data_IF_117358896487
#
_entry.id   IF_117358896487
#
_cell.length_a   1.000
_cell.length_b   1.000
_cell.length_c   1.000
_cell.angle_alpha   90.00
_cell.angle_beta   90.00
_cell.angle_gamma   90.00
#
_symmetry.space_group_name_H-M   'P 1'
#
loop_
_entity.id
_entity.type
_entity.pdbx_description
1 polymer ?
#
# COMPACT_ATOMS: atom_id res chain seq x y z
N UNK A 1 -11.94 34.38 -28.93
CA UNK A 1 -12.82 34.04 -27.40
C UNK A 1 -12.91 32.32 -27.25
N UNK A 2 -12.99 31.73 -26.68
CA UNK A 2 -11.43 31.65 -25.29
C UNK A 2 -10.54 30.60 -25.16
N UNK A 3 -9.43 30.68 -25.59
CA UNK A 3 -8.14 29.95 -25.20
C UNK A 3 -7.96 30.39 -23.86
N UNK A 4 -8.46 30.66 -22.71
CA UNK A 4 -8.08 30.60 -21.82
C UNK A 4 -6.92 29.12 -21.29
N UNK A 5 -5.30 29.94 -21.51
CA UNK A 5 -4.71 28.79 -20.70
C UNK A 5 -4.97 28.54 -19.23
N UNK A 6 -5.79 27.03 -19.59
CA UNK A 6 -6.31 26.69 -18.73
C UNK A 6 -4.48 26.29 -17.84
N UNK A 7 -3.92 27.07 -16.84
CA UNK A 7 -3.14 26.39 -16.05
C UNK A 7 -3.69 25.04 -15.12
N UNK A 8 -3.06 24.10 -15.42
CA UNK A 8 -3.94 22.49 -15.04
C UNK A 8 -3.22 23.54 -12.94
N UNK A 9 -4.47 23.23 -12.31
CA UNK A 9 -4.70 23.61 -11.28
C UNK A 9 -3.87 22.78 -10.62
N UNK A 10 -3.22 23.29 -9.49
CA UNK A 10 -2.38 23.17 -8.33
C UNK A 10 -2.83 22.03 -7.61
N UNK A 11 -4.12 22.33 -7.33
CA UNK A 11 -5.11 21.81 -6.52
C UNK A 11 -4.63 19.61 -6.56
N UNK A 12 -4.92 19.80 -7.43
CA UNK A 12 -5.31 18.10 -7.29
C UNK A 12 -4.57 17.44 -6.90
N UNK A 13 -3.12 17.56 -6.41
CA UNK A 13 -1.83 16.89 -5.50
C UNK A 13 -2.18 17.31 -3.89
N UNK A 14 -3.14 18.71 -3.54
CA UNK A 14 -3.51 18.79 -2.22
C UNK A 14 -4.57 17.89 -1.99
N UNK A 15 -5.78 17.59 -3.16
CA UNK A 15 -6.73 16.76 -2.71
C UNK A 15 -6.03 14.95 -2.41
N UNK A 16 -5.65 14.85 -3.33
CA UNK A 16 -4.62 13.39 -2.60
C UNK A 16 -4.20 12.91 -2.01
N UNK A 17 -2.97 14.23 -1.79
CA UNK A 17 -2.14 14.08 -0.66
C UNK A 17 -3.05 14.45 0.72
N UNK A 18 -4.26 15.20 0.88
CA UNK A 18 -5.32 14.98 2.02
C UNK A 18 -5.68 14.20 2.36
N UNK A 19 -6.24 13.04 1.42
CA UNK A 19 -6.50 11.74 1.42
C UNK A 19 -5.73 10.63 1.57
N UNK A 20 -4.08 10.81 1.20
CA UNK A 20 -2.88 10.10 1.89
C UNK A 20 -2.86 10.62 3.23
N UNK A 21 -2.94 11.61 3.42
CA UNK A 21 -2.53 11.91 4.67
C UNK A 21 -3.28 11.89 6.05
N UNK A 22 -4.70 11.78 5.42
CA UNK A 22 -5.71 11.41 6.59
C UNK A 22 -5.84 9.97 6.82
N UNK A 23 -5.67 9.29 5.90
CA UNK A 23 -5.69 7.32 6.00
C UNK A 23 -4.10 7.55 7.16
N UNK A 24 -3.20 7.55 6.88
CA UNK A 24 -1.88 7.67 8.07
C UNK A 24 -2.32 7.67 9.02
N UNK A 25 -3.88 9.06 9.63
CA UNK A 25 -4.28 9.52 10.51
C UNK A 25 -4.97 8.50 10.88
N UNK A 26 -6.47 7.85 10.35
CA UNK A 26 -7.33 7.47 10.97
C UNK A 26 -7.59 5.90 10.64
N UNK A 27 -7.01 5.66 9.65
CA UNK A 27 -7.07 4.33 9.05
C UNK A 27 -6.17 3.26 9.50
N UNK A 28 -5.58 3.57 11.14
CA UNK A 28 -4.92 2.79 11.57
C UNK A 28 -5.70 1.21 11.84
N UNK A 29 -6.41 0.88 11.74
CA UNK A 29 -7.88 -0.25 12.36
C UNK A 29 -7.71 -1.60 11.45
N UNK A 30 -7.94 -2.13 11.51
CA UNK A 30 -8.52 -4.16 11.35
C UNK A 30 -9.53 -4.28 11.52
N UNK A 31 -10.51 -3.70 12.25
CA UNK A 31 -12.53 -4.01 12.57
C UNK A 31 -12.67 -3.55 11.07
N UNK A 32 -13.72 -4.82 11.23
CA UNK A 32 -15.20 -4.43 9.87
C UNK A 32 -15.87 -3.34 10.41
N UNK A 33 -16.11 -2.26 9.41
CA UNK A 33 -16.72 -1.63 9.80
C UNK A 33 -17.08 -0.45 10.38
N UNK A 34 -15.50 0.13 10.34
CA UNK A 34 -14.94 1.22 11.10
C UNK A 34 -15.61 2.99 10.03
N UNK A 35 -16.39 3.45 10.80
CA UNK A 35 -16.61 4.37 9.94
C UNK A 35 -15.51 5.13 9.49
N UNK A 36 -14.26 5.51 10.52
CA UNK A 36 -12.73 6.02 9.61
C UNK A 36 -13.11 5.40 8.17
N UNK A 37 -12.89 4.10 8.09
CA UNK A 37 -12.54 3.31 6.94
C UNK A 37 -13.37 4.23 5.66
N UNK A 38 -14.64 4.21 5.85
CA UNK A 38 -15.93 4.97 5.15
C UNK A 38 -15.52 6.39 5.02
N UNK A 39 -15.18 6.85 5.53
CA UNK A 39 -14.41 8.67 5.69
C UNK A 39 -13.54 8.78 4.65
N UNK A 40 -12.39 7.58 4.61
CA UNK A 40 -11.36 7.66 3.73
C UNK A 40 -11.74 7.37 2.60
N UNK A 41 -12.41 5.90 2.47
CA UNK A 41 -13.39 5.93 1.20
C UNK A 41 -14.07 7.08 0.40
N UNK A 42 -15.12 7.49 1.18
CA UNK A 42 -15.55 8.63 0.07
C UNK A 42 -14.72 9.67 0.07
N UNK A 43 -13.85 9.92 0.68
CA UNK A 43 -13.01 10.96 0.67
C UNK A 43 -12.22 10.82 -0.92
N UNK A 44 -11.88 9.63 -1.02
CA UNK A 44 -10.67 9.28 -1.80
C UNK A 44 -11.52 9.23 -3.54
N UNK A 45 -12.73 8.48 -3.48
CA UNK A 45 -13.64 8.55 -4.63
C UNK A 45 -13.87 9.94 -4.60
N UNK A 46 -14.37 10.77 -4.43
CA UNK A 46 -14.93 11.99 -4.56
C UNK A 46 -13.83 12.95 -4.94
N UNK A 47 -12.39 12.79 -4.60
CA UNK A 47 -11.28 13.32 -4.83
C UNK A 47 -10.73 12.89 -6.20
N UNK A 48 -10.82 11.64 -6.87
CA UNK A 48 -10.54 10.76 -7.63
C UNK A 48 -11.90 11.19 -8.65
N UNK A 49 -12.76 11.16 -8.61
CA UNK A 49 -13.69 11.60 -9.58
C UNK A 49 -13.45 13.15 -9.85
N UNK A 50 -12.88 13.76 -8.86
CA UNK A 50 -12.82 15.44 -9.19
C UNK A 50 -11.64 14.95 -10.62
N UNK A 51 -10.60 14.71 -10.80
CA UNK A 51 -9.43 14.43 -10.98
C UNK A 51 -9.83 13.72 -12.59
N UNK A 52 -10.40 12.69 -12.54
CA UNK A 52 -10.64 11.89 -13.63
C UNK A 52 -11.59 12.47 -14.30
N UNK A 53 -12.61 13.41 -13.91
CA UNK A 53 -13.42 14.33 -14.94
C UNK A 53 -12.80 15.04 -15.96
N UNK A 54 -11.44 15.18 -15.45
CA UNK A 54 -10.84 16.55 -16.08
C UNK A 54 -9.86 15.85 -17.61
N UNK A 55 -9.42 16.89 -18.11
CA UNK A 55 -8.76 16.20 -19.34
C UNK A 55 -7.44 16.03 -19.22
N UNK A 56 -6.53 15.37 -19.08
CA UNK A 56 -5.15 14.94 -18.27
C UNK A 56 -4.46 14.22 -19.79
N UNK A 57 -3.23 14.47 -20.40
CA UNK A 57 -2.46 14.22 -21.41
C UNK A 57 -1.60 13.40 -20.79
N UNK A 58 -1.82 12.55 -19.52
CA UNK A 58 -1.66 11.31 -19.01
C UNK A 58 -2.47 10.08 -19.30
N UNK A 59 -1.71 8.72 -19.88
CA UNK A 59 -2.85 8.04 -20.31
C UNK A 59 -2.53 6.82 -19.14
N UNK A 60 -3.63 6.38 -19.02
CA UNK A 60 -3.69 5.18 -18.14
C UNK A 60 -3.22 3.88 -18.87
N UNK A 61 -2.75 3.03 -18.14
CA UNK A 61 -2.15 1.78 -18.96
C UNK A 61 -3.07 1.11 -18.96
N UNK A 62 -3.69 0.67 -20.09
CA UNK A 62 -4.57 -0.27 -20.73
C UNK A 62 -4.54 -1.62 -19.59
N UNK A 63 -3.51 -2.81 -19.44
CA UNK A 63 -3.17 -3.57 -18.58
C UNK A 63 -3.79 -3.19 -16.99
N UNK A 64 -3.42 -2.08 -17.01
CA UNK A 64 -3.80 -1.19 -15.26
C UNK A 64 -5.04 -1.17 -15.04
N UNK A 65 -5.93 -0.78 -16.12
CA UNK A 65 -7.53 -0.68 -16.30
C UNK A 65 -8.20 -2.21 -16.11
N UNK A 66 -7.78 -3.25 -17.01
CA UNK A 66 -7.94 -4.62 -17.38
C UNK A 66 -7.81 -5.19 -16.20
N UNK A 67 -6.71 -5.27 -15.10
CA UNK A 67 -6.72 -5.70 -14.21
C UNK A 67 -7.87 -5.35 -13.34
N UNK A 68 -8.14 -4.10 -13.05
CA UNK A 68 -9.10 -3.67 -11.74
C UNK A 68 -10.18 -3.92 -12.43
N UNK A 69 -10.83 -3.56 -13.39
CA UNK A 69 -11.88 -4.28 -14.20
C UNK A 69 -11.88 -5.76 -14.18
N UNK A 70 -11.14 -6.81 -14.08
CA UNK A 70 -11.32 -7.56 -13.67
C UNK A 70 -11.62 -7.84 -12.15
N UNK A 71 -10.86 -7.53 -11.18
CA UNK A 71 -11.11 -7.57 -9.53
C UNK A 71 -12.55 -7.08 -9.46
N UNK A 72 -12.77 -6.09 -10.08
CA UNK A 72 -14.44 -5.54 -9.86
C UNK A 72 -15.20 -6.65 -10.67
N UNK A 73 -15.06 -7.30 -11.48
CA UNK A 73 -15.81 -7.91 -11.93
C UNK A 73 -15.85 -9.67 -11.50
N UNK A 74 -14.74 -9.90 -10.36
CA UNK A 74 -15.16 -11.07 -9.66
C UNK A 74 -16.04 -10.49 -7.99
N UNK A 75 -15.76 -9.36 -8.06
CA UNK A 75 -16.60 -9.39 -6.64
C UNK A 75 -18.32 -9.37 -7.42
N UNK A 76 -18.60 -8.15 -8.75
CA UNK A 76 -19.79 -9.27 -9.14
C UNK A 76 -20.37 -10.23 -9.26
N UNK A 77 -19.31 -10.91 -9.77
CA UNK A 77 -19.59 -12.36 -9.89
C UNK A 77 -20.14 -13.28 -8.42
N UNK A 78 -19.27 -12.43 -7.11
CA UNK A 78 -19.74 -13.03 -6.02
C UNK A 78 -20.34 -12.25 -5.16
N UNK A 79 -21.43 -11.69 -5.79
CA UNK A 79 -22.72 -10.87 -5.44
C UNK A 79 -24.13 -11.05 -6.13
N UNK A 80 -23.89 -11.35 -7.46
CA UNK A 80 -25.02 -12.31 -8.50
C UNK A 80 -25.83 -13.06 -8.11
N UNK A 81 -26.45 -13.11 -7.59
CA UNK A 81 -27.60 -14.33 -7.54
C UNK A 81 -27.28 -15.62 -8.68
N UNK A 82 -26.71 -16.80 -8.81
CA UNK A 82 -26.65 -17.83 -9.77
C UNK A 82 -27.66 -19.02 -9.31
N UNK A 83 -28.12 -19.81 -10.20
CA UNK A 83 -28.62 -20.87 -10.03
C UNK A 83 -27.97 -22.29 -9.32
N UNK A 84 -28.78 -22.73 -8.12
CA UNK A 84 -27.77 -23.75 -7.05
C UNK A 84 -27.33 -24.60 -7.81
N UNK A 85 -27.77 -24.91 -8.99
CA UNK A 85 -27.23 -26.03 -10.01
C UNK A 85 -25.61 -26.10 -10.09
N UNK A 86 -25.39 -24.78 -10.70
CA UNK A 86 -24.03 -24.22 -10.84
C UNK A 86 -22.79 -24.42 -9.79
N UNK A 87 -23.77 -24.33 -8.90
CA UNK A 87 -22.64 -24.61 -7.50
C UNK A 87 -22.32 -25.99 -6.99
N UNK A 88 -23.47 -26.40 -7.09
CA UNK A 88 -23.72 -27.59 -6.66
C UNK A 88 -22.36 -28.62 -7.46
N UNK A 89 -21.81 -29.50 -6.80
CA UNK A 89 -20.40 -30.65 -6.88
C UNK A 89 -18.78 -28.97 -7.09
N UNK A 90 -18.97 -27.34 -6.79
CA UNK A 90 -17.94 -26.94 -6.95
C UNK A 90 -17.99 -26.35 -5.73
N UNK A 91 -18.70 -26.38 -5.11
CA UNK A 91 -18.94 -26.03 -3.17
C UNK A 91 -19.45 -27.31 -2.20
N UNK A 92 -18.96 -27.15 -1.30
CA UNK A 92 -19.45 -27.98 0.10
C UNK A 92 -20.75 -27.61 0.42
N UNK A 93 -21.55 -28.88 0.87
CA UNK A 93 -22.99 -29.09 0.65
C UNK A 93 -23.42 -27.66 2.16
N UNK A 94 -22.07 -27.41 3.03
CA UNK A 94 -22.24 -27.46 4.37
C UNK A 94 -22.81 -24.99 3.77
N UNK A 95 -21.81 -24.92 2.66
CA UNK A 95 -22.34 -23.63 2.39
C UNK A 95 -23.35 -23.56 1.05
N UNK A 96 -23.91 -24.27 1.14
CA UNK A 96 -25.20 -24.69 0.34
C UNK A 96 -26.48 -24.71 0.86
N UNK A 97 -26.50 -24.86 2.22
CA UNK A 97 -27.95 -25.53 2.87
C UNK A 97 -28.41 -24.55 3.28
N UNK A 98 -29.84 -24.14 2.87
CA UNK A 98 -30.21 -23.21 4.13
C UNK A 98 -31.03 -24.39 5.12
N UNK A 99 -31.04 -24.33 6.02
CA UNK A 99 -31.62 -25.11 6.85
C UNK A 99 -33.07 -25.15 6.83
N UNK A 100 -33.89 -23.94 6.03
CA UNK A 100 -35.24 -23.65 6.69
C UNK A 100 -36.40 -23.52 5.30
N UNK A 101 -35.51 -24.13 3.95
CA UNK A 101 -36.11 -23.65 2.87
C UNK A 101 -36.03 -25.35 1.87
N UNK A 102 -37.24 -25.56 2.31
CA UNK A 102 -37.17 -26.84 1.21
C UNK A 102 -37.89 -25.80 -0.11
N UNK A 103 -36.90 -26.45 -1.41
CA UNK A 103 -36.95 -26.37 -2.56
C UNK A 103 -35.69 -26.24 -3.98
N UNK A 104 -36.18 -27.40 -4.66
CA UNK A 104 -35.29 -27.61 -5.68
C UNK A 104 -34.83 -26.12 -6.39
N UNK A 105 -33.64 -25.87 -7.20
CA UNK A 105 -33.74 -24.52 -7.89
C UNK A 105 -33.69 -22.90 -7.66
N UNK A 106 -33.40 -22.98 -6.38
CA UNK A 106 -33.53 -21.36 -5.24
C UNK A 106 -31.66 -20.77 -5.69
N UNK A 107 -31.75 -19.12 -6.69
CA UNK A 107 -30.60 -18.95 -6.56
C UNK A 107 -29.70 -18.93 -5.10
N UNK A 108 -28.25 -18.90 -5.52
CA UNK A 108 -27.50 -18.77 -4.62
C UNK A 108 -26.19 -17.81 -4.64
N UNK A 109 -25.73 -17.36 -3.91
CA UNK A 109 -24.49 -16.48 -3.78
C UNK A 109 -23.18 -17.06 -3.84
N UNK A 110 -22.25 -16.97 -4.64
CA UNK A 110 -20.99 -17.42 -4.16
C UNK A 110 -20.66 -16.70 -3.06
N UNK A 111 -20.69 -15.35 -2.74
CA UNK A 111 -20.13 -15.26 -1.56
C UNK A 111 -21.30 -15.63 -0.23
N UNK A 112 -20.46 -16.16 0.86
CA UNK A 112 -21.82 -16.75 2.27
C UNK A 112 -21.63 -15.30 2.92
N UNK A 113 -21.37 -13.71 2.69
CA UNK A 113 -21.38 -12.89 3.40
C UNK A 113 -21.56 -11.65 2.82
N UNK A 114 -22.83 -11.74 1.63
CA UNK A 114 -22.90 -11.18 0.21
C UNK A 114 -22.54 -9.17 0.85
N UNK A 115 -23.04 -8.92 2.00
CA UNK A 115 -23.44 -7.18 2.25
C UNK A 115 -21.18 -7.21 3.00
N UNK A 116 -20.34 -8.22 3.50
CA UNK A 116 -19.33 -7.80 3.62
C UNK A 116 -18.29 -7.98 1.78
N UNK A 117 -18.68 -8.93 1.27
CA UNK A 117 -18.14 -8.97 0.16
C UNK A 117 -18.37 -7.27 -0.70
N UNK A 118 -19.39 -6.65 -0.59
CA UNK A 118 -19.78 -5.64 -0.66
C UNK A 118 -18.86 -4.11 -0.59
N UNK A 119 -19.19 -4.94 1.23
CA UNK A 119 -17.91 -3.68 1.70
C UNK A 119 -16.23 -4.01 1.45
N UNK A 120 -15.75 -4.98 1.14
CA UNK A 120 -14.45 -5.34 0.23
C UNK A 120 -14.78 -4.41 -0.93
N UNK A 121 -15.68 -4.81 -1.88
CA UNK A 121 -15.73 -4.17 -3.24
C UNK A 121 -15.43 -2.63 -3.15
N UNK A 122 -16.17 -2.19 -2.10
CA UNK A 122 -16.06 -0.32 -1.99
C UNK A 122 -14.72 0.01 -1.57
N UNK A 123 -14.30 -1.02 -0.24
CA UNK A 123 -12.58 -0.60 -0.25
C UNK A 123 -11.25 -0.47 -1.09
N UNK A 124 -12.02 -1.80 -2.20
CA UNK A 124 -11.10 -2.13 -3.53
C UNK A 124 -11.25 -1.09 -4.43
N UNK A 125 -12.68 -0.56 -4.35
CA UNK A 125 -12.90 0.85 -5.47
C UNK A 125 -12.78 1.81 -5.52
N UNK A 126 -12.58 2.41 -3.90
CA UNK A 126 -12.04 3.34 -3.53
C UNK A 126 -10.30 3.76 -3.87
N UNK A 127 -9.62 2.50 -3.43
CA UNK A 127 -8.19 2.33 -3.54
C UNK A 127 -8.03 2.35 -5.02
N UNK A 128 -8.53 1.79 -5.55
CA UNK A 128 -8.27 2.15 -7.11
C UNK A 128 -8.78 3.08 -8.02
N UNK A 129 -9.73 3.67 -7.47
CA UNK A 129 -10.08 5.00 -8.17
C UNK A 129 -8.79 5.86 -7.72
N UNK A 130 -8.40 5.96 -6.37
CA UNK A 130 -7.09 6.56 -5.97
C UNK A 130 -5.87 6.51 -6.32
N UNK A 131 -5.76 5.28 -6.67
CA UNK A 131 -4.11 4.71 -7.53
C UNK A 131 -4.73 5.46 -9.15
N UNK A 132 -5.59 5.25 -9.70
CA UNK A 132 -6.02 5.87 -11.45
C UNK A 132 -6.25 7.76 -10.99
N UNK A 133 -6.70 7.97 -10.05
CA UNK A 133 -6.68 9.69 -9.83
C UNK A 133 -4.56 9.64 -10.22
N UNK A 134 -3.77 9.28 -9.33
CA UNK A 134 -2.55 9.46 -9.10
C UNK A 134 -1.77 8.87 -10.57
N UNK A 135 -2.49 8.54 -11.64
CA UNK A 135 -2.03 8.00 -12.43
C UNK A 135 -2.20 9.23 -13.56
N UNK A 136 -3.60 10.41 -13.77
CA UNK A 136 -3.86 11.00 -14.01
C UNK A 136 -2.76 12.08 -13.63
N UNK A 137 -2.33 12.73 -12.56
CA UNK A 137 -1.53 13.77 -12.03
C UNK A 137 -0.14 13.46 -13.03
N UNK A 138 0.37 15.05 -13.27
CA UNK A 138 1.45 15.07 -13.67
C UNK A 138 2.72 14.87 -12.73
N UNK A 139 3.83 14.66 -13.55
CA UNK A 139 4.82 14.05 -12.65
C UNK A 139 5.52 15.10 -11.34
N UNK A 140 5.59 15.80 -11.79
CA UNK A 140 5.91 16.97 -10.64
C UNK A 140 4.39 17.25 -9.40
N UNK A 141 3.12 17.01 -9.85
CA UNK A 141 2.30 16.90 -8.70
C UNK A 141 2.05 15.60 -8.22
N UNK A 142 2.49 14.44 -8.07
CA UNK A 142 3.00 13.17 -7.74
C UNK A 142 4.02 13.42 -6.67
N UNK A 143 5.26 13.94 -7.03
CA UNK A 143 6.55 14.44 -6.40
C UNK A 143 5.83 15.71 -5.08
N UNK A 144 4.47 16.15 -5.63
CA UNK A 144 3.63 16.99 -4.97
C UNK A 144 2.93 16.18 -3.56
N UNK A 145 2.80 14.84 -3.54
CA UNK A 145 2.55 13.69 -2.83
C UNK A 145 3.05 13.44 -1.73
N UNK A 146 4.41 13.63 -1.71
CA UNK A 146 5.66 13.04 -0.81
C UNK A 146 5.83 13.85 0.51
N UNK A 147 5.33 15.19 0.89
CA UNK A 147 5.04 15.69 1.81
C UNK A 147 4.12 15.09 2.95
N UNK A 148 2.97 14.79 2.36
CA UNK A 148 1.48 14.72 2.90
C UNK A 148 1.58 12.85 3.34
N UNK A 149 2.68 12.26 2.36
CA UNK A 149 3.22 11.16 2.91
C UNK A 149 4.15 10.88 3.92
N UNK A 150 4.81 11.98 4.12
CA UNK A 150 5.81 11.80 5.02
C UNK A 150 5.52 12.50 6.56
N UNK A 151 4.35 13.85 6.29
CA UNK A 151 3.87 14.17 7.48
C UNK A 151 3.19 13.17 8.12
N UNK A 152 2.34 12.36 6.93
CA UNK A 152 1.64 11.29 8.20
C UNK A 152 2.65 9.80 9.00
N UNK A 153 3.96 9.47 8.21
CA UNK A 153 5.21 9.28 8.82
C UNK A 153 5.12 9.97 10.15
N UNK A 154 5.40 11.04 9.97
CA UNK A 154 6.11 11.89 11.22
C UNK A 154 5.09 12.19 12.70
N UNK A 155 3.36 12.40 12.08
CA UNK A 155 3.02 12.34 13.08
C UNK A 155 2.28 11.08 13.37
N UNK A 156 2.38 9.44 12.87
CA UNK A 156 2.75 8.20 13.39
C UNK A 156 4.13 8.09 14.41
N UNK A 157 4.95 8.95 13.96
CA UNK A 157 6.52 8.23 14.77
C UNK A 157 6.45 9.29 16.07
N UNK A 158 5.65 10.13 16.19
CA UNK A 158 5.54 11.17 17.23
C UNK A 158 4.57 10.27 17.99
N UNK A 159 3.47 10.06 17.42
CA UNK A 159 2.87 9.19 18.84
C UNK A 159 3.23 8.22 19.11
N UNK A 160 4.21 7.10 18.22
CA UNK A 160 4.79 5.91 18.69
C UNK A 160 5.77 6.34 19.57
N UNK A 161 6.69 7.52 19.74
CA UNK A 161 7.74 8.28 20.53
C UNK A 161 6.72 8.41 22.24
N UNK A 162 5.87 9.11 21.68
CA UNK A 162 5.19 9.50 22.61
C UNK A 162 4.57 8.36 23.56
N UNK A 163 3.92 7.15 22.93
CA UNK A 163 3.52 6.11 23.76
C UNK A 163 4.53 5.35 24.20
N UNK A 164 5.89 4.74 23.31
CA UNK A 164 6.78 4.25 23.80
C UNK A 164 7.31 4.69 24.86
N UNK A 165 7.56 6.42 25.02
CA UNK A 165 8.56 7.31 26.44
C UNK A 165 7.62 6.82 28.04
N UNK A 166 6.24 6.55 27.35
CA UNK A 166 5.15 5.89 28.44
C UNK A 166 5.79 4.74 29.60
N UNK A 167 6.71 4.94 30.80
CA UNK A 167 6.58 3.37 30.74
C UNK A 167 5.65 1.96 30.81
N UNK A 168 5.17 2.43 30.97
CA UNK A 168 3.45 1.29 30.86
C UNK A 168 3.52 1.17 29.11
N UNK A 169 3.21 0.30 28.55
CA UNK A 169 2.19 -0.18 27.68
C UNK A 169 1.04 0.79 27.51
N UNK A 170 0.92 1.98 26.74
CA UNK A 170 -0.52 2.71 27.18
C UNK A 170 -1.27 2.66 25.76
N UNK A 171 -2.06 1.44 25.49
CA UNK A 171 -3.22 1.68 24.61
C UNK A 171 -3.66 2.73 24.77
N UNK A 172 -4.37 3.40 23.65
CA UNK A 172 -5.20 4.81 23.83
C UNK A 172 -6.08 4.13 23.34
N UNK A 173 -7.37 4.41 24.55
CA UNK A 173 -8.84 3.18 23.67
C UNK A 173 -9.64 4.84 23.85
N UNK A 174 -10.58 4.75 22.62
CA UNK A 174 -11.94 5.93 22.75
C UNK A 174 -11.11 7.41 21.59
N UNK A 175 -10.20 6.95 21.40
CA UNK A 175 -9.68 8.25 20.35
C UNK A 175 -10.11 7.91 19.13
N UNK A 176 -10.09 6.88 18.67
CA UNK A 176 -10.60 6.30 17.48
C UNK A 176 -11.47 5.11 17.68
N UNK A 177 -12.27 4.87 16.92
CA UNK A 177 -13.33 3.10 16.38
C UNK A 177 -12.25 2.23 16.68
N UNK A 178 -10.90 2.00 16.84
CA UNK A 178 -9.81 0.84 17.63
C UNK A 178 -9.77 1.35 18.56
N UNK A 179 -8.90 0.05 19.47
CA UNK A 179 -7.85 0.92 20.50
C UNK A 179 -6.49 1.01 19.73
N UNK A 180 -5.84 1.84 19.90
CA UNK A 180 -4.55 2.52 19.47
C UNK A 180 -3.49 1.77 19.90
N UNK A 181 -2.59 0.88 19.60
CA UNK A 181 -1.28 0.17 20.28
C UNK A 181 0.02 0.39 19.54
N UNK A 182 0.31 0.87 18.68
CA UNK A 182 1.82 1.75 18.10
C UNK A 182 1.54 2.79 17.19
N UNK A 183 1.92 3.45 17.24
CA UNK A 183 1.59 4.65 16.37
C UNK A 183 0.27 5.27 16.79
N UNK A 184 -0.63 5.42 15.41
CA UNK A 184 -1.69 5.58 15.02
C UNK A 184 -2.83 4.12 14.60
N UNK A 185 -1.75 3.29 14.63
CA UNK A 185 -2.41 2.20 14.48
C UNK A 185 -2.70 1.01 15.41
N UNK A 186 -3.86 0.25 15.32
CA UNK A 186 -4.07 -1.19 16.43
C UNK A 186 -3.28 -2.11 16.66
N UNK A 187 -2.13 -2.41 15.61
CA UNK A 187 -1.86 -3.47 15.25
C UNK A 187 -0.11 -2.76 15.25
N UNK A 188 1.22 -3.21 16.23
CA UNK A 188 2.20 -3.08 16.01
C UNK A 188 3.34 -3.37 14.60
N UNK A 189 2.73 -4.52 14.05
CA UNK A 189 3.15 -4.95 12.54
C UNK A 189 2.79 -4.25 11.71
N UNK A 190 1.32 -3.49 11.20
CA UNK A 190 1.48 -2.60 10.14
C UNK A 190 1.62 -1.43 10.72
N UNK A 191 1.82 -0.71 11.98
CA UNK A 191 2.45 0.56 12.10
C UNK A 191 4.32 0.17 11.83
N UNK A 192 4.76 -0.96 11.90
CA UNK A 192 6.43 -1.24 11.31
C UNK A 192 6.24 -1.29 10.01
N UNK A 193 5.20 -1.95 9.00
CA UNK A 193 4.86 -1.87 7.47
C UNK A 193 4.95 -0.38 7.24
N UNK A 194 4.51 0.72 8.10
CA UNK A 194 4.46 2.00 7.06
C UNK A 194 6.01 2.50 7.29
N UNK A 195 6.74 2.33 8.17
CA UNK A 195 8.25 2.76 9.19
C UNK A 195 9.02 2.27 7.64
N UNK A 196 8.85 0.71 7.41
CA UNK A 196 9.84 0.19 6.70
C UNK A 196 9.03 0.78 4.89
N UNK A 197 8.01 0.81 4.44
CA UNK A 197 7.59 1.35 2.99
C UNK A 197 7.99 2.75 2.98
N UNK A 198 8.32 3.54 3.73
CA UNK A 198 8.53 4.64 4.44
C UNK A 198 10.60 4.96 4.11
N UNK A 199 11.05 3.94 4.21
CA UNK A 199 12.43 4.21 3.89
C UNK A 199 13.38 4.44 2.69
N UNK A 200 12.74 3.32 1.84
CA UNK A 200 13.25 4.15 0.09
C UNK A 200 13.03 5.28 -0.12
N UNK A 201 11.73 5.80 0.18
CA UNK A 201 11.74 7.47 0.19
C UNK A 201 12.75 8.44 1.15
N UNK A 202 12.94 8.25 2.05
CA UNK A 202 13.98 8.73 2.88
C UNK A 202 15.55 8.43 2.30
N UNK A 203 15.79 7.66 1.63
CA UNK A 203 17.06 7.40 1.08
C UNK A 203 16.80 8.02 -0.25
N UNK A 204 16.00 8.22 -1.06
CA UNK A 204 15.75 8.61 -1.73
C UNK A 204 16.04 10.30 -1.52
N UNK A 205 15.12 11.07 -0.77
CA UNK A 205 15.10 12.32 -0.38
C UNK A 205 16.73 12.36 -0.03
N UNK A 206 17.49 11.95 0.84
CA UNK A 206 18.82 12.28 1.29
C UNK A 206 19.80 12.12 -0.05
N UNK A 207 19.45 11.37 -0.65
CA UNK A 207 20.77 11.08 -1.92
C UNK A 207 20.23 11.95 -3.02
N UNK A 208 19.07 12.12 -3.52
CA UNK A 208 18.74 12.66 -4.59
C UNK A 208 17.76 14.09 -4.73
N UNK A 209 17.62 14.68 -3.29
CA UNK A 209 17.12 15.66 -2.93
C UNK A 209 18.25 17.16 -2.30
N UNK A 210 19.45 15.92 -2.20
CA UNK A 210 20.54 16.92 -1.30
C UNK A 210 20.66 17.02 -0.36
N UNK A 211 19.79 16.51 0.95
CA UNK A 211 19.21 16.76 1.98
C UNK A 211 20.08 15.67 3.18
N UNK A 212 21.17 15.16 2.49
CA UNK A 212 21.92 13.85 3.29
C UNK A 212 21.66 13.86 4.78
N UNK A 213 21.85 15.07 5.81
CA UNK A 213 21.93 15.30 6.83
C UNK A 213 20.34 14.77 7.31
N UNK A 214 19.02 15.28 6.75
CA UNK A 214 17.96 15.24 7.19
C UNK A 214 17.83 13.82 6.99
N UNK A 215 18.25 13.30 5.66
CA UNK A 215 17.92 11.72 5.19
C UNK A 215 18.56 10.45 5.90
N UNK A 216 19.73 11.10 6.71
CA UNK A 216 20.35 10.41 7.68
C UNK A 216 19.75 10.27 8.92
N UNK A 217 18.95 11.51 9.17
CA UNK A 217 18.31 11.59 10.86
C UNK A 217 17.08 10.89 10.46
N UNK A 218 16.59 11.04 9.20
CA UNK A 218 15.27 10.20 9.14
C UNK A 218 15.01 8.98 9.26
N UNK A 219 16.50 8.43 8.28
CA UNK A 219 16.63 6.78 8.62
C UNK A 219 17.01 6.29 10.34
N UNK A 220 17.61 6.65 10.68
CA UNK A 220 18.10 6.45 11.94
C UNK A 220 16.89 6.26 13.21
N UNK A 221 16.10 7.61 12.92
CA UNK A 221 14.48 7.48 13.51
C UNK A 221 13.58 6.71 13.19
N UNK A 222 13.58 6.03 11.62
CA UNK A 222 12.69 5.05 11.47
C UNK A 222 13.58 3.52 11.92
N UNK A 223 14.51 3.39 11.88
CA UNK A 223 15.28 2.66 12.32
C UNK A 223 14.73 2.21 13.78
N UNK A 224 15.01 3.16 14.79
CA UNK A 224 14.99 3.05 16.08
C UNK A 224 13.46 2.86 16.12
N UNK A 225 12.13 3.46 15.56
CA UNK A 225 10.94 3.10 16.24
C UNK A 225 10.80 1.56 15.46
N UNK A 226 11.14 1.10 14.18
CA UNK A 226 11.17 0.01 13.77
C UNK A 226 11.34 -1.14 15.05
N UNK A 227 12.78 -0.98 15.95
CA UNK A 227 13.19 -1.33 16.76
C UNK A 227 12.24 -1.34 18.00
N UNK A 228 11.80 -0.53 18.73
CA UNK A 228 10.77 0.03 19.58
C UNK A 228 9.85 -0.77 19.23
N UNK A 229 8.95 -0.63 18.43
CA UNK A 229 7.88 -0.96 17.98
C UNK A 229 7.39 -2.76 17.99
N UNK A 230 9.08 -3.38 18.47
CA UNK A 230 8.91 -5.20 18.62
C UNK A 230 8.75 -5.85 17.56
N UNK A 231 8.26 -5.47 16.59
CA UNK A 231 8.13 -6.27 15.25
C UNK A 231 9.13 -6.92 14.75
N UNK A 232 9.14 -8.56 15.27
CA UNK A 232 10.35 -8.95 14.22
C UNK A 232 10.42 -9.04 13.26
N UNK A 233 9.25 -9.48 11.97
CA UNK A 233 9.15 -8.70 10.88
C UNK A 233 9.49 -7.85 10.40
N UNK A 234 9.22 -6.62 11.23
CA UNK A 234 9.65 -5.23 11.15
C UNK A 234 10.48 -5.40 11.11
N UNK A 235 11.65 -5.93 11.72
CA UNK A 235 12.93 -5.32 12.20
C UNK A 235 13.85 -6.00 11.18
N UNK A 236 13.24 -6.97 10.60
CA UNK A 236 13.98 -7.96 9.60
C UNK A 236 13.63 -7.18 8.02
N UNK A 237 12.98 -7.01 8.02
CA UNK A 237 12.17 -6.64 6.61
C UNK A 237 12.93 -4.92 6.82
N UNK A 238 12.95 -4.15 7.68
CA UNK A 238 13.88 -2.76 8.16
C UNK A 238 15.23 -2.83 7.57
N UNK A 239 15.57 -3.81 8.33
CA UNK A 239 17.39 -4.11 7.75
C UNK A 239 17.27 -4.48 6.41
N UNK A 240 16.98 -5.69 5.76
CA UNK A 240 16.88 -5.73 4.09
C UNK A 240 15.97 -4.56 3.86
N UNK A 241 15.12 -3.94 3.35
CA UNK A 241 15.29 -2.54 2.43
C UNK A 241 15.83 -1.60 2.72
N UNK A 242 16.90 -1.57 4.23
CA UNK A 242 17.28 -0.27 3.88
C UNK A 242 18.86 -0.66 3.49
N UNK A 243 19.25 -2.04 3.44
CA UNK A 243 20.14 -2.28 2.95
C UNK A 243 19.95 -2.12 1.48
N UNK A 244 19.45 -2.21 0.92
CA UNK A 244 18.65 -2.71 -0.85
C UNK A 244 18.52 -1.48 -1.43
N UNK A 245 17.95 -0.56 -0.44
CA UNK A 245 17.34 0.90 -1.10
C UNK A 245 18.58 1.59 -1.25
N UNK A 246 19.67 1.17 -0.29
CA UNK A 246 20.87 2.44 -0.12
C UNK A 246 21.92 1.87 -1.21
N UNK A 247 21.79 0.37 -1.54
CA UNK A 247 22.74 -0.33 -2.63
C UNK A 247 21.99 0.25 -3.80
N UNK A 248 20.79 0.07 -4.15
CA UNK A 248 19.71 0.08 -5.21
C UNK A 248 20.19 1.52 -5.92
N UNK A 249 19.63 2.22 -5.11
CA UNK A 249 19.39 3.54 -5.35
C UNK A 249 20.82 4.96 -5.12
N UNK A 250 21.78 4.21 -4.61
CA UNK A 250 23.41 4.73 -4.67
C UNK A 250 24.51 4.18 -5.43
N UNK A 251 23.84 3.14 -6.12
CA UNK A 251 24.90 2.83 -7.93
C UNK A 251 25.41 3.55 -8.43
N UNK A 252 24.86 4.79 -8.37
CA UNK A 252 24.82 5.76 -9.52
C UNK A 252 25.75 7.04 -9.04
N UNK A 253 25.92 7.64 -7.49
CA UNK A 253 26.00 8.24 -6.91
C UNK A 253 27.55 8.54 -6.16
N UNK A 254 28.06 9.42 -6.52
CA UNK A 254 29.81 9.89 -6.13
C UNK A 254 30.08 9.76 -4.87
N UNK A 255 28.84 9.54 -4.26
CA UNK A 255 28.89 9.44 -2.22
C UNK A 255 28.79 7.86 -1.59
N UNK A 256 29.22 7.05 -3.19
CA UNK A 256 28.70 5.44 -2.56
C UNK A 256 29.53 5.27 -1.55
N UNK A 257 30.84 5.20 -1.59
CA UNK A 257 31.62 4.70 -0.64
C UNK A 257 31.73 4.62 0.67
N UNK A 258 31.34 6.04 1.27
CA UNK A 258 31.58 6.50 2.79
C UNK A 258 29.86 6.64 3.21
N UNK A 259 29.22 6.28 2.30
CA UNK A 259 27.91 5.93 2.38
C UNK A 259 27.46 4.53 2.50
N UNK A 260 27.72 3.76 1.76
CA UNK A 260 27.63 2.41 2.24
C UNK A 260 28.79 1.72 3.81
N UNK A 261 29.72 2.40 4.12
CA UNK A 261 30.49 2.33 5.14
C UNK A 261 29.30 2.81 6.41
N UNK A 262 28.84 3.72 6.54
CA UNK A 262 28.04 4.15 7.67
C UNK A 262 27.05 3.56 7.62
N UNK A 263 26.20 3.50 6.61
CA UNK A 263 24.94 1.99 6.71
C UNK A 263 25.60 0.71 7.20
N UNK A 264 26.34 0.36 6.84
CA UNK A 264 26.97 -0.86 7.09
C UNK A 264 27.41 -0.79 8.60
N UNK A 265 27.60 0.40 9.55
CA UNK A 265 28.09 0.48 10.79
C UNK A 265 26.81 0.54 11.11
N UNK A 266 26.05 1.24 10.67
CA UNK A 266 24.38 1.46 11.69
C UNK A 266 23.85 -0.05 11.32
N UNK A 267 23.41 -0.50 10.19
CA UNK A 267 23.46 -1.83 10.16
C UNK A 267 23.50 -3.19 11.13
N UNK A 268 24.90 -3.04 11.18
CA UNK A 268 25.66 -3.97 12.48
C UNK A 268 25.14 -3.74 13.74
N UNK A 269 25.06 -1.79 13.66
CA UNK A 269 24.55 -1.59 15.37
C UNK A 269 23.03 -2.28 15.39
N UNK A 270 21.74 -1.95 14.66
CA UNK A 270 20.59 -2.62 14.86
C UNK A 270 20.16 -3.63 14.72
N UNK A 271 21.58 -4.77 14.21
CA UNK A 271 21.44 -6.08 14.10
C UNK A 271 21.63 -6.62 15.72
N UNK A 272 22.88 -5.81 16.50
CA UNK A 272 22.58 -6.24 18.39
C UNK A 272 21.22 -6.13 19.05
N UNK A 273 20.53 -4.85 18.56
CA UNK A 273 19.42 -4.34 19.54
C UNK A 273 18.35 -5.51 18.95
N UNK A 274 17.94 -5.85 17.42
CA UNK A 274 17.41 -6.67 16.43
C UNK A 274 17.51 -7.83 17.36
N UNK A 275 18.68 -8.74 17.45
CA UNK A 275 18.71 -9.89 18.37
C UNK A 275 18.45 -10.39 19.91
N UNK A 276 18.49 -8.76 20.60
CA UNK A 276 18.49 -9.05 21.83
C UNK A 276 16.65 -8.82 22.29
N UNK A 277 15.85 -8.27 21.00
CA UNK A 277 14.18 -7.91 20.71
C UNK A 277 13.93 -9.55 20.74
N UNK A 278 14.66 -10.46 19.39
CA UNK A 278 14.44 -11.60 18.84
C UNK A 278 14.40 -12.98 19.83
N UNK A 279 15.38 -12.28 20.43
CA UNK A 279 15.88 -13.42 21.46
C UNK A 279 14.89 -13.84 22.95
N UNK A 280 14.14 -12.25 23.61
CA UNK A 280 12.87 -12.89 24.19
C UNK A 280 12.28 -13.83 24.23
N UNK A 281 12.41 -14.84 24.98
CA UNK A 281 11.90 -15.88 25.30
C UNK A 281 9.88 -15.71 25.26
N UNK A 282 9.35 -15.33 25.11
CA UNK A 282 8.08 -15.07 24.90
C UNK A 282 7.27 -16.37 24.11
N UNK A 283 6.51 -17.28 24.92
CA UNK A 283 6.24 -18.21 24.38
C UNK A 283 5.36 -18.35 22.60
N UNK A 284 5.44 -19.36 21.80
CA UNK A 284 6.31 -18.63 20.81
C UNK A 284 4.53 -18.58 19.71
N UNK A 285 4.32 -17.08 19.45
CA UNK A 285 3.08 -16.94 18.67
C UNK A 285 2.82 -17.61 17.26
N UNK A 286 4.43 -17.96 16.72
CA UNK A 286 4.43 -18.67 15.77
C UNK A 286 4.11 -19.58 15.49
N UNK A 287 3.82 -20.90 16.76
CA UNK A 287 2.70 -22.24 16.62
C UNK A 287 1.21 -21.60 16.28
N UNK A 288 0.65 -20.62 16.42
CA UNK A 288 -0.27 -20.20 15.92
C UNK A 288 -0.62 -20.19 14.32
N UNK A 289 0.42 -19.53 13.97
CA UNK A 289 0.42 -18.70 12.47
C UNK A 289 0.94 -19.96 11.13
N UNK A 290 1.51 -21.11 11.65
CA UNK A 290 1.79 -22.00 10.55
C UNK A 290 0.44 -22.98 10.77
N UNK A 291 -0.44 -23.52 11.64
CA UNK A 291 -1.51 -23.74 12.07
C UNK A 291 -2.61 -22.78 11.38
N UNK A 292 -2.80 -21.49 11.48
CA UNK A 292 -3.74 -20.79 10.69
C UNK A 292 -3.66 -21.04 9.43
N UNK A 293 -2.30 -20.59 8.93
CA UNK A 293 -2.04 -21.77 7.01
C UNK A 293 -2.32 -22.60 6.77
N UNK A 294 -2.03 -23.54 7.62
CA UNK A 294 -2.76 -24.87 7.46
C UNK A 294 -4.30 -25.07 7.53
N UNK A 295 -4.73 -24.44 8.32
CA UNK A 295 -6.74 -24.45 8.39
C UNK A 295 -6.87 -23.92 7.03
N UNK A 296 -6.53 -22.51 7.14
CA UNK A 296 -6.93 -21.84 5.64
C UNK A 296 -6.82 -23.06 4.37
N UNK A 297 -5.43 -23.38 4.06
CA UNK A 297 -5.12 -23.97 3.08
C UNK A 297 -6.49 -25.38 2.94
N UNK A 298 -6.81 -26.13 4.06
CA UNK A 298 -7.83 -26.99 3.89
C UNK A 298 -9.05 -26.50 3.70
N UNK A 299 -9.02 -25.15 4.35
CA UNK A 299 -10.59 -23.91 3.43
C UNK A 299 -10.66 -24.07 2.12
N UNK A 300 -8.90 -23.82 1.67
CA UNK A 300 -8.90 -23.21 0.11
C UNK A 300 -9.11 -24.52 -0.56
N UNK A 301 -8.69 -26.14 -0.34
CA UNK A 301 -9.14 -26.99 -1.19
C UNK A 301 -10.71 -27.22 -1.40
N UNK A 302 -11.29 -27.11 -0.51
CA UNK A 302 -13.09 -27.28 -0.07
C UNK A 302 -13.74 -26.31 -1.60
N UNK A 303 -12.90 -25.12 -1.43
CA UNK A 303 -13.52 -23.86 -1.81
C UNK A 303 -12.97 -23.33 -3.01
N UNK A 304 -11.70 -23.91 -3.66
CA UNK A 304 -10.26 -22.74 -4.78
C UNK A 304 -11.00 -22.69 -6.11
N UNK A 305 -12.25 -23.26 -6.35
CA UNK A 305 -12.87 -22.94 -7.74
C UNK A 305 -13.44 -21.52 -7.94
N UNK A 306 -14.47 -21.35 -6.52
CA UNK A 306 -14.85 -19.92 -6.76
C UNK A 306 -14.43 -18.74 -5.54
N UNK A 307 -14.30 -19.56 -4.53
CA UNK A 307 -13.48 -19.05 -2.93
C UNK A 307 -14.98 -18.85 -2.58
N UNK A 308 -15.15 -18.48 -1.08
CA UNK A 308 -16.07 -17.99 -0.09
C UNK A 308 -16.48 -16.83 -0.51
N UNK A 309 -16.42 -16.00 -0.90
CA UNK A 309 -16.83 -14.39 -0.99
C UNK A 309 -15.93 -13.79 0.06
N UNK A 310 -15.14 -12.14 -0.49
CA UNK A 310 -14.32 -11.15 0.27
C UNK A 310 -15.21 -10.92 1.58
N UNK A 311 -14.10 -10.92 2.31
CA UNK A 311 -14.63 -10.90 3.60
C UNK A 311 -15.34 -11.78 4.94
N UNK A 312 -15.32 -12.95 4.05
CA UNK A 312 -15.82 -13.74 4.51
C UNK A 312 -15.19 -14.95 5.42
N UNK A 313 -13.95 -14.50 5.26
CA UNK A 313 -12.73 -15.18 6.20
C UNK A 313 -12.98 -16.41 6.99
N UNK A 314 -13.27 -14.89 8.51
CA UNK A 314 -13.64 -15.35 9.54
C UNK A 314 -14.90 -16.31 9.78
N UNK A 315 -16.04 -16.35 9.09
CA UNK A 315 -17.04 -17.45 9.34
C UNK A 315 -16.49 -18.24 8.65
N UNK A 316 -15.67 -18.78 7.30
CA UNK A 316 -15.76 -20.10 7.14
C UNK A 316 -14.27 -20.68 7.64
N UNK A 317 -13.39 -19.57 8.28
CA UNK A 317 -12.30 -20.35 8.99
C UNK A 317 -12.62 -20.72 10.30
N UNK A 318 -14.10 -20.42 11.26
CA UNK A 318 -14.37 -21.17 11.81
C UNK A 318 -15.07 -22.87 11.67
N UNK A 319 -15.51 -23.02 10.62
CA UNK A 319 -15.83 -24.07 10.28
C UNK A 319 -14.62 -25.15 9.95
N UNK A 320 -13.57 -24.31 10.13
CA UNK A 320 -12.12 -25.28 9.47
C UNK A 320 -11.80 -25.70 10.90
N UNK A 321 -11.81 -24.45 12.10
CA UNK A 321 -10.97 -24.95 13.11
C UNK A 321 -11.15 -25.78 13.95
N UNK A 322 -10.26 -26.57 14.88
CA UNK A 322 -10.19 -27.77 15.48
C UNK A 322 -10.39 -27.23 16.61
N UNK A 323 -11.51 -27.99 17.22
CA UNK A 323 -11.69 -27.70 18.80
C UNK A 323 -10.72 -27.66 20.02
N UNK A 324 -9.70 -27.83 19.62
CA UNK A 324 -8.86 -28.07 20.42
C UNK A 324 -8.27 -26.39 19.93
N UNK A 325 -8.38 -25.64 19.28
CA UNK A 325 -8.12 -24.36 18.86
C UNK A 325 -9.16 -23.25 19.24
N UNK A 326 -10.73 -23.29 20.00
CA UNK A 326 -11.47 -22.47 20.26
C UNK A 326 -11.27 -21.95 21.62
N UNK A 327 -10.27 -21.13 21.43
CA UNK A 327 -10.04 -20.27 22.84
C UNK A 327 -11.12 -18.68 22.67
N UNK A 328 -10.88 -18.34 23.72
CA UNK A 328 -11.57 -17.06 24.12
C UNK A 328 -11.63 -16.01 22.98
N UNK A 329 -10.74 -15.89 22.25
CA UNK A 329 -10.14 -15.09 20.78
C UNK A 329 -10.52 -15.90 19.32
N UNK A 330 -11.31 -15.42 18.92
CA UNK A 330 -11.19 -15.15 17.59
C UNK A 330 -10.24 -15.40 16.28
N UNK A 331 -9.84 -16.22 15.68
CA UNK A 331 -9.04 -15.83 14.59
C UNK A 331 -9.41 -15.17 13.40
N UNK A 332 -8.87 -13.93 13.55
CA UNK A 332 -9.65 -12.41 12.37
C UNK A 332 -9.21 -12.08 11.30
N UNK A 333 -7.93 -12.72 11.38
CA UNK A 333 -7.45 -13.10 9.84
C UNK A 333 -6.23 -14.42 9.54
N UNK A 334 -5.88 -15.04 8.71
CA UNK A 334 -5.10 -15.45 8.16
C UNK A 334 -3.15 -15.32 8.33
N UNK A 335 -3.17 -13.73 8.77
CA UNK A 335 -1.74 -13.40 8.73
C UNK A 335 -0.93 -13.89 7.45
N UNK A 336 -1.80 -14.08 6.52
CA UNK A 336 -1.09 -13.79 4.99
C UNK A 336 -1.93 -13.78 3.75
N UNK A 337 -1.91 -12.61 3.70
CA UNK A 337 -3.08 -11.69 2.69
C UNK A 337 -3.26 -12.64 1.31
N UNK A 338 -2.17 -13.56 0.74
CA UNK A 338 -2.17 -14.11 0.03
C UNK A 338 -3.15 -15.41 0.20
N UNK A 339 -3.19 -16.77 1.05
CA UNK A 339 -3.87 -17.70 1.96
C UNK A 339 -5.45 -17.13 1.73
N UNK A 340 -5.57 -15.88 2.42
CA UNK A 340 -7.18 -15.41 2.50
C UNK A 340 -7.63 -15.02 1.43
N UNK A 341 -6.87 -14.02 0.19
CA UNK A 341 -7.27 -14.05 -1.00
C UNK A 341 -7.78 -14.92 -1.35
N UNK A 342 -6.85 -16.34 -1.34
CA UNK A 342 -7.82 -17.36 -2.08
C UNK A 342 -8.54 -17.88 -1.78
N UNK A 343 -8.39 -18.24 -0.26
CA UNK A 343 -9.90 -18.59 0.35
C UNK A 343 -11.32 -17.81 -0.49
N UNK A 344 -10.88 -16.51 -0.32
CA UNK A 344 -11.99 -15.69 0.08
C UNK A 344 -12.44 -15.63 -1.65
N UNK A 345 -11.82 -15.56 -2.69
CA UNK A 345 -11.69 -14.87 -4.12
C UNK A 345 -11.73 -16.63 -4.97
N UNK A 346 -11.36 -17.67 -4.56
CA UNK A 346 -10.71 -18.84 -5.36
C UNK A 346 -9.55 -18.58 -6.15
N UNK A 347 -9.77 -19.35 -7.43
CA UNK A 347 -8.99 -19.49 -8.58
C UNK A 347 -8.78 -17.84 -9.33
N UNK A 348 -10.11 -17.60 -9.31
CA UNK A 348 -9.78 -16.02 -9.63
C UNK A 348 -8.91 -14.63 -9.19
N UNK A 349 -9.29 -15.00 -8.03
CA UNK A 349 -8.64 -13.88 -7.04
C UNK A 349 -6.63 -14.70 -7.34
N UNK A 350 -6.79 -15.63 -7.66
CA UNK A 350 -5.39 -15.87 -7.73
C UNK A 350 -4.36 -16.15 -9.09
N UNK A 351 -5.68 -15.83 -10.06
CA UNK A 351 -4.88 -15.44 -11.39
C UNK A 351 -4.72 -14.21 -11.64
N UNK A 352 -5.86 -13.24 -11.10
CA UNK A 352 -5.48 -12.04 -10.41
C UNK A 352 -4.09 -11.23 -9.32
N UNK A 353 -3.91 -12.16 -8.36
CA UNK A 353 -2.74 -11.66 -7.94
C UNK A 353 -1.30 -12.14 -8.83
N UNK A 354 -1.48 -13.21 -9.81
CA UNK A 354 -0.65 -13.78 -10.45
C UNK A 354 -0.29 -12.43 -11.94
N UNK A 355 -1.39 -12.36 -11.81
CA UNK A 355 -1.27 -10.92 -13.43
C UNK A 355 -0.20 -9.90 -12.99
N UNK A 356 -1.12 -9.41 -11.56
CA UNK A 356 -0.33 -8.40 -10.84
C UNK A 356 1.32 -8.13 -10.41
N UNK A 357 1.49 -9.47 -10.04
CA UNK A 357 2.72 -9.56 -10.23
C UNK A 357 3.78 -9.52 -11.03
N UNK A 358 2.99 -10.20 -12.35
CA UNK A 358 3.28 -10.15 -13.83
C UNK A 358 3.77 -8.68 -14.06
N UNK A 359 2.89 -8.22 -14.01
CA UNK A 359 2.75 -6.51 -14.41
C UNK A 359 3.31 -5.63 -13.55
N UNK A 360 3.91 -5.79 -12.26
CA UNK A 360 4.30 -5.33 -11.70
C UNK A 360 5.94 -5.84 -11.67
N UNK A 361 6.69 -6.90 -12.00
CA UNK A 361 7.74 -7.23 -12.44
C UNK A 361 8.16 -6.60 -13.89
N UNK A 362 7.40 -6.75 -14.85
CA UNK A 362 7.08 -6.32 -16.06
C UNK A 362 7.89 -4.54 -15.72
N UNK A 363 7.14 -4.13 -14.74
CA UNK A 363 7.31 -2.69 -14.74
C UNK A 363 8.86 -1.85 -13.78
N UNK A 364 9.68 -3.37 -13.80
CA UNK A 364 11.00 -2.83 -13.08
C UNK A 364 12.18 -2.41 -14.13
N UNK A 365 11.37 -2.97 -15.20
CA UNK A 365 12.17 -2.72 -16.20
C UNK A 365 12.66 -1.26 -17.11
N UNK A 366 11.21 -0.69 -16.77
CA UNK A 366 11.01 0.73 -16.94
C UNK A 366 11.15 1.33 -16.12
N UNK A 367 11.36 1.34 -15.05
CA UNK A 367 11.75 2.21 -13.69
C UNK A 367 13.45 2.27 -13.25
N UNK A 368 14.08 1.88 -14.33
CA UNK A 368 15.19 1.70 -14.43
C UNK A 368 16.13 3.37 -13.86
N UNK A 369 15.58 4.32 -14.80
CA UNK A 369 15.78 5.58 -15.06
C UNK A 369 15.22 6.77 -13.77
N UNK A 370 14.33 6.50 -12.77
CA UNK A 370 13.59 7.56 -12.03
C UNK A 370 13.94 6.99 -11.09
N UNK A 371 14.94 7.47 -9.91
CA UNK A 371 14.77 7.04 -8.71
C UNK A 371 13.62 7.29 -7.37
N UNK A 372 12.66 7.90 -7.60
CA UNK A 372 11.06 8.18 -7.30
C UNK A 372 10.71 6.95 -7.68
N UNK A 373 10.30 6.00 -8.92
CA UNK A 373 9.29 5.00 -8.90
C UNK A 373 10.67 4.19 -8.53
N UNK A 374 11.89 3.95 -8.55
CA UNK A 374 12.69 2.92 -7.61
C UNK A 374 12.36 3.03 -6.52
N UNK A 375 12.21 3.76 -5.31
CA UNK A 375 11.76 4.09 -4.19
C UNK A 375 10.42 3.26 -3.76
N UNK A 376 9.71 3.69 -4.63
CA UNK A 376 7.95 3.22 -4.51
C UNK A 376 8.15 2.04 -4.90
N UNK A 377 8.92 1.37 -5.51
CA UNK A 377 8.98 -0.30 -6.18
C UNK A 377 9.37 -1.13 -5.35
N UNK A 378 9.95 -0.62 -4.88
CA UNK A 378 11.03 -1.38 -3.26
C UNK A 378 10.11 -1.24 -2.20
N UNK A 379 9.54 -0.28 -2.13
CA UNK A 379 9.00 0.21 -0.78
C UNK A 379 7.43 -1.31 -1.05
N UNK A 380 6.82 -0.94 -2.58
CA UNK A 380 5.57 -1.85 -3.08
C UNK A 380 5.96 -3.13 -2.87
N UNK A 381 7.12 -3.55 -3.11
CA UNK A 381 7.56 -4.94 -2.90
C UNK A 381 7.87 -5.73 -1.44
N UNK A 382 8.28 -4.95 -0.61
CA UNK A 382 8.32 -5.32 0.75
C UNK A 382 7.19 -5.28 1.40
N UNK A 383 6.26 -4.62 0.91
CA UNK A 383 5.29 -4.43 1.82
C UNK A 383 4.49 -5.90 1.12
N UNK A 384 4.23 -6.23 0.13
CA UNK A 384 3.84 -7.40 -0.70
C UNK A 384 4.82 -8.75 -0.10
N UNK A 385 5.85 -8.50 0.27
CA UNK A 385 6.51 -9.46 1.09
C UNK A 385 6.17 -9.71 2.82
N UNK A 386 5.54 -8.52 2.96
CA UNK A 386 5.43 -8.43 4.32
C UNK A 386 3.35 -9.22 4.41
N UNK A 387 3.22 -9.23 3.37
CA UNK A 387 1.75 -9.72 3.16
C UNK A 387 1.68 -11.22 3.49
N UNK A 388 3.48 -12.15 3.40
CA UNK A 388 3.17 -13.41 3.46
C UNK A 388 3.38 -13.93 4.90
N UNK A 389 3.45 -12.79 5.68
CA UNK A 389 3.38 -13.28 7.26
C UNK A 389 2.44 -12.40 7.76
N UNK A 390 2.09 -11.35 7.44
CA UNK A 390 0.80 -10.66 7.93
C UNK A 390 -0.31 -10.36 6.90
N UNK A 391 -1.14 -9.40 7.21
CA UNK A 391 -2.17 -8.85 6.44
C UNK A 391 -2.39 -7.61 6.30
N UNK A 392 -1.09 -6.87 6.15
CA UNK A 392 -0.94 -5.31 6.20
C UNK A 392 -2.02 -4.35 5.16
N UNK A 393 -2.47 -4.91 4.12
CA UNK A 393 -3.27 -3.99 3.27
C UNK A 393 -4.67 -4.28 3.77
N UNK A 394 -5.21 -4.61 5.33
CA UNK A 394 -6.79 -4.29 5.93
C UNK A 394 -6.35 -3.06 6.72
N UNK A 395 -5.71 -2.29 6.78
CA UNK A 395 -5.59 -1.42 6.88
C UNK A 395 -5.67 -0.29 6.09
N UNK A 396 -6.63 0.56 6.12
CA UNK A 396 -6.88 2.01 4.98
C UNK A 396 -5.84 2.57 4.93
N UNK A 397 -4.92 3.11 5.87
CA UNK A 397 -3.74 3.31 5.97
C UNK A 397 -2.99 2.54 4.88
N UNK A 398 -2.47 1.73 5.23
CA UNK A 398 -1.84 0.81 4.46
C UNK A 398 -2.45 0.86 2.79
N UNK A 399 -3.63 0.44 2.60
CA UNK A 399 -3.84 0.09 1.61
C UNK A 399 -3.78 1.59 0.61
N UNK A 400 -4.27 3.16 1.08
CA UNK A 400 -4.46 4.07 0.40
C UNK A 400 -2.58 4.65 -0.14
N UNK A 401 -1.66 4.03 0.98
CA UNK A 401 -0.40 4.28 0.50
C UNK A 401 0.04 3.06 -0.56
N UNK A 402 -0.61 1.60 -0.40
CA UNK A 402 -0.18 0.78 -1.63
C UNK A 402 -0.56 1.23 -3.20
N UNK A 403 -1.83 1.86 -2.94
CA UNK A 403 -2.54 2.98 -4.41
C UNK A 403 -1.82 3.70 -4.48
N UNK A 404 -1.20 4.47 -3.77
CA UNK A 404 -0.41 5.27 -4.06
C UNK A 404 0.83 5.15 -4.71
N UNK A 405 1.48 4.20 -4.04
CA UNK A 405 2.82 3.76 -4.59
C UNK A 405 2.40 2.83 -6.38
N UNK A 406 1.78 2.18 -6.26
CA UNK A 406 1.18 1.88 -7.57
C UNK A 406 0.72 2.59 -8.49
N UNK A 407 0.47 3.95 -7.96
CA UNK A 407 0.34 5.22 -8.93
C UNK A 407 1.84 5.38 -9.46
N UNK A 408 2.92 5.79 -8.42
CA UNK A 408 4.11 6.12 -8.85
C UNK A 408 4.78 4.83 -10.14
N UNK A 409 4.97 3.99 -9.07
CA UNK A 409 5.67 2.78 -10.04
C UNK A 409 4.66 2.53 -11.64
N UNK A 410 3.25 3.16 -11.91
CA UNK A 410 2.79 2.46 -13.01
C UNK A 410 2.61 3.71 -13.87
N UNK A 411 3.19 4.81 -13.10
CA UNK A 411 3.14 6.22 -13.89
C UNK A 411 4.29 6.44 -14.74
N UNK A 412 3.41 6.92 -16.61
CA UNK A 412 4.25 6.86 -17.63
C UNK A 412 4.85 8.56 -18.12
N UNK A 413 4.54 9.26 -16.80
CA UNK A 413 4.92 10.90 -17.13
C UNK A 413 6.16 10.67 -17.17
N UNK A 414 7.04 10.12 -15.89
CA UNK A 414 8.43 10.04 -15.56
C UNK A 414 9.28 9.85 -16.77
N UNK A 415 9.04 8.53 -17.63
CA UNK A 415 9.29 7.84 -18.72
C UNK A 415 9.63 9.02 -19.87
N UNK A 416 8.20 9.68 -20.08
CA UNK A 416 8.82 10.81 -21.16
C UNK A 416 9.37 12.32 -21.13
N UNK A 417 9.57 12.32 -19.62
CA UNK A 417 10.55 13.43 -19.19
C UNK A 417 12.26 13.50 -19.35
N UNK A 418 12.57 11.63 -19.21
CA UNK A 418 13.83 11.19 -19.25
C UNK A 418 14.21 11.07 -20.96
N UNK A 419 13.03 10.29 -22.06
CA UNK A 419 13.53 10.47 -23.35
C UNK A 419 13.55 11.80 -24.03
N UNK A 420 12.57 12.87 -23.21
CA UNK A 420 13.16 14.51 -23.49
C UNK A 420 14.00 15.27 -23.40
N UNK A 421 14.45 14.61 -21.81
CA UNK A 421 16.39 15.31 -21.89
C UNK A 421 17.46 14.89 -22.23
N UNK A 422 17.34 13.27 -23.16
CA UNK A 422 18.23 12.73 -24.10
C UNK A 422 18.13 13.30 -25.50
N UNK A 423 16.80 13.89 -26.08
CA UNK A 423 17.31 14.85 -27.44
C UNK A 423 17.92 15.90 -27.30
N UNK A 424 19.10 16.13 -28.06
CA UNK A 424 20.12 17.42 -27.79
C UNK A 424 19.53 18.77 -28.13
N UNK A 425 18.35 18.78 -28.82
CA UNK A 425 17.96 19.33 -29.83
C UNK A 425 16.74 20.32 -29.67
N UNK A 426 16.07 19.99 -28.83
CA UNK A 426 14.84 21.08 -28.07
C UNK A 426 15.25 22.00 -26.95
N UNK A 427 16.09 21.67 -26.00
CA UNK A 427 16.29 22.63 -24.91
C UNK A 427 16.70 23.84 -25.28
N UNK A 428 17.52 23.94 -26.54
CA UNK A 428 17.97 25.11 -26.51
C UNK A 428 17.00 26.03 -27.18
N UNK A 429 16.05 25.42 -28.36
CA UNK A 429 14.75 26.38 -28.97
C UNK A 429 14.39 27.24 -27.96
N UNK A 430 13.63 26.47 -26.88
CA UNK A 430 13.01 27.07 -26.22
C UNK A 430 13.20 28.21 -24.73
N UNK A 431 14.93 28.24 -24.92
CA UNK A 431 15.37 29.34 -24.55
C UNK A 431 15.76 30.76 -25.54
N UNK A 432 15.92 30.39 -26.79
CA UNK A 432 16.21 31.43 -27.44
C UNK A 432 14.79 32.06 -27.71
N UNK A 433 14.01 31.98 -28.23
CA UNK A 433 12.47 32.42 -28.35
C UNK A 433 11.85 33.42 -26.95
N UNK A 434 13.00 33.30 -25.72
CA UNK A 434 12.40 34.36 -24.44
C UNK A 434 13.40 35.33 -24.53
N UNK A 435 14.25 35.76 -25.70
CA UNK A 435 15.13 36.75 -25.34
C UNK A 435 15.15 37.24 -25.91
N UNK A 436 14.26 38.47 -26.21
CA UNK A 436 13.99 39.62 -26.66
C UNK A 436 14.83 40.70 -25.94
N UNK A 437 15.49 40.94 -25.71
CA UNK A 437 16.36 42.48 -25.01
C UNK A 437 16.06 43.35 -25.62
N UNK A 438 15.67 43.90 -25.07
CA UNK A 438 15.42 45.80 -25.30
C UNK A 438 17.03 46.57 -25.68
N UNK A 439 17.62 46.50 -26.09
CA UNK A 439 18.62 47.04 -25.93
C UNK A 439 18.91 48.74 -25.27
N UNK A 440 19.72 48.56 -23.80
CA UNK A 440 20.01 50.04 -23.15
C UNK A 440 20.91 51.07 -24.30
N UNK A 441 19.96 52.13 -24.55
CA UNK A 441 20.90 53.41 -25.14
C UNK A 441 22.52 53.83 -24.28
N UNK A 442 23.23 53.69 -24.84
CA UNK A 442 24.61 54.04 -24.11
C UNK A 442 24.68 55.83 -24.48
N UNK A 443 25.13 56.31 -23.14
CA UNK A 443 25.36 57.81 -22.45
C UNK A 443 26.25 58.34 -23.13
N UNK A 444 26.87 59.39 -23.26
CA UNK A 444 28.22 60.64 -23.47
C UNK A 444 28.84 60.70 -24.66
N UNK A 445 29.59 61.45 -24.97
CA UNK A 445 29.69 62.86 -24.40
C UNK A 445 29.46 64.18 -24.83
N UNK A 446 29.42 65.17 -24.28
CA UNK A 446 29.81 66.65 -24.03
C UNK A 446 28.60 67.20 -23.32
#
# INVERSE_FOLDING_TARGET
MRERSRQPTQWDKYLLGSVLFLSMLIGGGTASGLYTETLIEIAAVISAAAILSRPSQQAIPRAVLWLLALVVAVFCFQVVPLPGALLEGVRPAVLLADPWLDGESRLRFVSVGVGRTIECMLYFVAAAAFFLAVLRLRAEQVHGLLPFFFMGVICNGLAAAIQYSLSDTVAIEGLLPFTINAGLFANQNHFSALLFVSIPFVVYYGLFRGHLLSGALGLVTLLLLLLAAGSRAGILIGLAITAISVVFLSARSRVGGYGILAVFIGLSIYTIGAWAKIDAKVVDPAFGRAEFARTTIEGIEQNWTTGVGFGAFQKVYQIHEKGSMIFKSYVNHAHNDYLELALEGGLPAILLMVAYAVLLSASSARIRGEPLQKAAFLSLAFLLVHSLVDYPLRTAALAMTFACLNGIVFHRGFADRLDQRDEPGKASRRDEDNLLVPAKASALPR
#
